data_IF_255110956171
#
_entry.id   IF_255110956171
#
_cell.length_a   1.000
_cell.length_b   1.000
_cell.length_c   1.000
_cell.angle_alpha   90.00
_cell.angle_beta   90.00
_cell.angle_gamma   90.00
#
_symmetry.space_group_name_H-M   'P 1'
#
loop_
_entity.id
_entity.type
_entity.pdbx_description
1 polymer ?
#
# COMPACT_ATOMS: atom_id res chain seq x y z
N UNK A 1 -3.14 22.75 -6.99
CA UNK A 1 -2.49 22.34 -7.50
C UNK A 1 -3.74 20.80 -8.05
N UNK A 2 -4.21 20.47 -8.60
CA UNK A 2 -4.80 20.11 -9.54
C UNK A 2 -4.94 18.24 -8.43
N UNK A 3 -5.94 18.12 -7.16
CA UNK A 3 -6.11 16.89 -6.52
C UNK A 3 -7.73 16.44 -6.72
N UNK A 4 -8.40 17.21 -7.40
CA UNK A 4 -9.95 16.51 -7.71
C UNK A 4 -9.48 14.84 -8.22
N UNK A 5 -10.40 14.22 -7.75
CA UNK A 5 -10.58 12.61 -8.18
C UNK A 5 -12.49 12.50 -8.24
N UNK A 6 -12.91 13.52 -8.64
CA UNK A 6 -14.01 13.47 -8.86
C UNK A 6 -14.61 12.59 -10.03
N UNK A 7 -15.40 11.51 -10.54
CA UNK A 7 -15.45 10.43 -11.66
C UNK A 7 -14.47 9.31 -11.34
N UNK A 8 -13.38 9.03 -10.27
CA UNK A 8 -12.73 8.32 -10.66
C UNK A 8 -13.45 7.07 -9.56
N UNK A 9 -12.20 5.78 -9.83
CA UNK A 9 -13.06 4.64 -8.96
C UNK A 9 -11.46 3.99 -7.96
N UNK A 10 -11.47 3.65 -6.79
CA UNK A 10 -10.13 3.60 -6.56
C UNK A 10 -10.51 2.16 -5.72
N UNK A 11 -9.88 1.42 -5.91
CA UNK A 11 -9.68 0.24 -5.17
C UNK A 11 -8.40 0.11 -3.87
N UNK A 12 -8.66 -0.06 -2.93
CA UNK A 12 -8.00 -0.05 -1.78
C UNK A 12 -7.78 -1.10 -0.97
N UNK A 13 -6.60 -1.83 -1.17
CA UNK A 13 -5.97 -3.16 -0.50
C UNK A 13 -5.42 -2.82 0.68
N UNK A 14 -5.52 -3.44 1.78
CA UNK A 14 -5.24 -3.91 3.15
C UNK A 14 -5.69 -2.31 3.62
N UNK A 15 -7.30 -1.98 3.59
CA UNK A 15 -8.21 -0.86 4.18
C UNK A 15 -8.82 -1.08 5.09
N UNK A 16 -8.46 -2.40 6.02
CA UNK A 16 -9.60 -2.96 7.06
C UNK A 16 -8.75 -1.79 8.44
N UNK A 17 -7.67 -1.19 8.20
CA UNK A 17 -6.90 -0.82 9.28
C UNK A 17 -5.50 0.72 8.68
N UNK A 18 -5.42 1.13 9.31
CA UNK A 18 -3.89 2.00 9.21
C UNK A 18 -3.54 2.59 8.05
N UNK A 19 -2.20 2.15 7.27
CA UNK A 19 -2.22 3.50 6.08
C UNK A 19 -3.29 3.26 4.97
N UNK A 20 -3.46 1.90 4.73
CA UNK A 20 -4.96 1.37 3.68
C UNK A 20 -6.33 2.47 3.88
N UNK A 21 -6.31 2.24 5.14
CA UNK A 21 -7.59 3.15 5.75
C UNK A 21 -7.49 4.37 5.57
N UNK A 22 -6.46 4.79 5.79
CA UNK A 22 -6.44 6.30 5.69
C UNK A 22 -6.10 6.45 4.23
N UNK A 23 -5.43 5.95 3.31
CA UNK A 23 -5.48 5.60 1.85
C UNK A 23 -7.05 5.93 1.29
N UNK A 24 -7.67 5.11 1.86
CA UNK A 24 -9.37 4.83 1.33
C UNK A 24 -10.03 6.30 1.62
N UNK A 25 -10.03 6.77 3.03
CA UNK A 25 -10.30 7.86 3.67
C UNK A 25 -9.87 9.88 2.92
N UNK A 26 -8.52 9.26 2.43
CA UNK A 26 -7.68 10.47 1.82
C UNK A 26 -8.14 10.61 0.21
N UNK A 27 -8.46 9.53 -0.58
CA UNK A 27 -9.00 9.67 -1.79
C UNK A 27 -10.40 9.82 -1.57
N UNK A 28 -11.08 9.00 -1.00
CA UNK A 28 -12.34 9.37 -0.79
C UNK A 28 -12.99 11.40 -0.40
N UNK A 29 -12.06 12.12 0.23
CA UNK A 29 -12.15 13.12 0.52
C UNK A 29 -11.50 13.88 -0.86
N UNK A 30 -10.83 13.59 -1.40
CA UNK A 30 -10.81 13.60 -2.65
C UNK A 30 -11.64 13.51 -4.02
N UNK A 31 -12.62 13.05 -3.50
CA UNK A 31 -13.73 12.45 -4.50
C UNK A 31 -13.93 11.98 -5.32
N UNK A 32 -13.08 10.77 -4.92
CA UNK A 32 -13.00 9.50 -5.69
C UNK A 32 -14.14 8.46 -5.30
N UNK A 33 -14.26 7.90 -6.00
CA UNK A 33 -15.67 6.45 -5.51
C UNK A 33 -14.48 5.38 -5.04
N UNK A 34 -14.81 5.38 -3.80
CA UNK A 34 -13.45 4.22 -3.19
C UNK A 34 -14.38 2.06 -2.84
N UNK A 35 -13.56 1.31 -3.24
CA UNK A 35 -13.93 0.10 -2.86
C UNK A 35 -12.49 -0.03 -1.83
N UNK A 36 -13.09 -0.31 -0.52
CA UNK A 36 -12.26 -1.05 0.23
C UNK A 36 -11.88 -2.44 0.12
N UNK A 37 -10.72 -3.03 0.14
CA UNK A 37 -10.65 -4.76 0.08
C UNK A 37 -9.30 -5.26 0.95
N UNK A 38 -10.42 -5.93 1.99
CA UNK A 38 -9.15 -6.63 2.88
C UNK A 38 -10.20 -8.15 3.14
N UNK A 39 -9.51 -9.02 4.14
CA UNK A 39 -9.79 -10.17 4.65
C UNK A 39 -11.53 -10.07 5.75
N UNK A 40 -11.40 -9.24 6.28
CA UNK A 40 -12.27 -8.66 7.65
C UNK A 40 -13.84 -8.58 6.78
N UNK A 41 -14.57 -8.88 5.76
CA UNK A 41 -15.83 -8.16 5.61
C UNK A 41 -17.01 -7.14 6.50
N UNK A 42 -17.13 -7.50 7.77
CA UNK A 42 -17.84 -6.30 8.86
C UNK A 42 -16.99 -5.43 9.43
N UNK A 43 -15.61 -5.14 9.14
CA UNK A 43 -15.23 -3.99 9.35
C UNK A 43 -15.20 -3.32 7.73
N UNK A 44 -14.62 -3.92 7.20
CA UNK A 44 -14.58 -3.06 5.74
C UNK A 44 -16.42 -2.63 5.45
N UNK A 45 -17.53 -3.19 5.86
CA UNK A 45 -18.79 -2.38 5.72
C UNK A 45 -18.94 -1.34 6.82
N UNK A 46 -17.87 -1.02 8.02
CA UNK A 46 -17.96 -0.39 8.62
C UNK A 46 -17.20 0.93 8.05
N UNK A 47 -15.82 0.50 7.17
CA UNK A 47 -14.95 1.61 6.61
C UNK A 47 -15.53 2.06 5.34
N UNK A 48 -16.11 1.45 4.62
CA UNK A 48 -16.62 1.90 3.48
C UNK A 48 -17.81 2.83 4.00
N UNK A 49 -18.83 2.78 4.77
CA UNK A 49 -19.75 3.33 5.33
C UNK A 49 -19.17 4.61 5.98
N UNK A 50 -17.85 4.92 6.52
CA UNK A 50 -17.55 6.22 7.00
C UNK A 50 -16.79 6.60 6.18
N UNK A 51 -16.23 6.40 4.93
CA UNK A 51 -15.24 7.32 4.41
C UNK A 51 -16.55 8.55 3.74
N UNK A 52 -15.80 9.65 3.60
CA UNK A 52 -16.28 10.82 3.80
C UNK A 52 -16.28 11.22 2.24
N UNK A 53 -18.19 11.60 2.08
CA UNK A 53 -18.15 11.89 0.79
C UNK A 53 -18.76 13.32 0.18
N UNK A 54 -18.00 14.07 -0.58
CA UNK A 54 -17.57 15.24 -0.79
C UNK A 54 -18.55 15.69 -1.38
N UNK A 55 -19.20 14.87 -2.48
CA UNK A 55 -20.56 15.46 -3.16
C UNK A 55 -21.57 13.76 -3.58
N UNK A 56 -22.87 14.01 -3.64
CA UNK A 56 -23.56 13.12 -3.23
C UNK A 56 -23.44 12.27 -4.59
N UNK A 57 -23.33 12.05 -5.84
CA UNK A 57 -22.94 11.31 -6.27
C UNK A 57 -21.66 10.40 -5.97
N UNK A 58 -20.45 10.26 -5.27
CA UNK A 58 -20.05 9.28 -4.70
C UNK A 58 -20.42 7.92 -4.23
N UNK A 59 -19.71 6.79 -4.52
CA UNK A 59 -20.61 5.51 -4.12
C UNK A 59 -19.15 4.76 -3.15
N UNK A 60 -19.30 4.63 -2.38
CA UNK A 60 -18.13 3.69 -1.62
C UNK A 60 -19.00 2.35 -1.53
N UNK A 61 -18.09 1.17 -1.43
CA UNK A 61 -18.49 -0.01 -1.49
C UNK A 61 -17.06 -0.78 -0.51
N UNK A 62 -16.85 -2.22 -0.62
CA UNK A 62 -15.85 -2.92 -0.13
C UNK A 62 -16.09 -4.40 -1.25
N UNK A 63 -14.95 -5.74 -0.64
CA UNK A 63 -14.73 -6.55 -1.26
C UNK A 63 -13.85 -7.19 -0.30
N UNK A 64 -14.41 -8.57 0.36
CA UNK A 64 -13.56 -9.15 0.99
C UNK A 64 -13.09 -10.08 0.09
N UNK A 65 -11.46 -10.38 0.35
CA UNK A 65 -10.52 -10.92 -0.27
C UNK A 65 -9.05 -11.09 0.48
N UNK A 66 -8.49 -12.61 0.38
CA UNK A 66 -7.50 -12.81 0.47
C UNK A 66 -6.35 -13.08 -0.49
N UNK A 67 -5.28 -11.95 0.18
CA UNK A 67 -4.14 -11.45 -1.19
C UNK A 67 -3.20 -13.13 -0.90
N UNK A 68 -3.49 -13.69 0.12
CA UNK A 68 -3.19 -14.94 0.04
C UNK A 68 -3.92 -16.19 -1.01
N UNK A 69 -5.16 -15.95 -1.25
CA UNK A 69 -5.40 -16.93 -2.21
C UNK A 69 -5.49 -16.18 -3.24
N UNK A 70 -5.30 -16.42 -4.24
CA UNK A 70 -4.83 -16.20 -5.64
C UNK A 70 -6.08 -16.10 -6.53
N UNK A 71 -6.11 -17.26 -6.46
CA UNK A 71 -7.87 -17.56 -7.36
C UNK A 71 -8.95 -17.18 -6.71
N UNK A 72 -9.30 -16.83 -5.61
CA UNK A 72 -10.46 -16.04 -4.83
C UNK A 72 -10.35 -14.50 -4.83
N UNK A 73 -9.12 -13.95 -4.78
CA UNK A 73 -8.46 -12.47 -5.16
C UNK A 73 -8.79 -12.41 -6.26
N UNK A 74 -8.90 -13.17 -7.64
CA UNK A 74 -9.27 -12.95 -9.10
C UNK A 74 -10.50 -13.17 -9.13
N UNK A 75 -11.24 -13.88 -8.95
CA UNK A 75 -12.67 -13.79 -8.79
C UNK A 75 -12.99 -12.71 -8.43
N UNK A 76 -12.98 -12.22 -6.87
CA UNK A 76 -13.81 -11.13 -6.37
C UNK A 76 -13.29 -9.74 -7.17
N UNK A 77 -12.03 -9.07 -7.86
CA UNK A 77 -11.78 -8.47 -8.56
C UNK A 77 -12.46 -8.70 -9.65
N UNK A 78 -12.20 -9.28 -10.12
CA UNK A 78 -13.09 -9.70 -11.97
C UNK A 78 -14.30 -9.48 -11.66
N UNK A 79 -15.11 -9.76 -10.55
CA UNK A 79 -16.60 -9.06 -10.71
C UNK A 79 -16.70 -8.23 -9.83
N UNK A 80 -15.89 -7.41 -9.24
CA UNK A 80 -15.82 -6.34 -9.08
C UNK A 80 -15.67 -5.08 -10.35
N UNK A 81 -14.20 -5.18 -11.51
CA UNK A 81 -14.27 -4.65 -12.21
C UNK A 81 -15.49 -4.92 -13.00
N UNK A 82 -16.35 -5.92 -13.94
CA UNK A 82 -16.92 -6.29 -14.36
C UNK A 82 -18.32 -5.14 -14.32
N UNK A 83 -19.13 -4.87 -12.92
CA UNK A 83 -19.87 -3.94 -12.79
C UNK A 83 -19.37 -2.46 -12.76
N UNK A 84 -17.96 -1.98 -12.42
CA UNK A 84 -17.55 -0.48 -12.76
C UNK A 84 -16.15 -0.95 -12.62
N UNK A 85 -15.21 -0.18 -13.65
CA UNK A 85 -14.03 0.32 -13.96
C UNK A 85 -13.78 0.97 -12.83
N UNK A 86 -11.85 0.36 -12.92
CA UNK A 86 -11.13 0.69 -11.12
C UNK A 86 -10.10 1.30 -12.76
N UNK A 87 -9.56 2.86 -11.82
CA UNK A 87 -8.89 3.71 -12.56
C UNK A 87 -7.72 4.10 -11.15
N UNK A 88 -8.00 3.41 -9.92
CA UNK A 88 -6.55 4.36 -9.23
C UNK A 88 -6.57 2.90 -8.39
N UNK A 89 -5.20 2.35 -8.45
CA UNK A 89 -5.26 1.09 -7.33
C UNK A 89 -4.05 1.19 -6.51
N UNK A 90 -4.87 1.17 -5.36
CA UNK A 90 -3.76 0.86 -4.13
C UNK A 90 -3.21 0.07 -3.62
N UNK A 91 -2.50 -0.64 -3.70
CA UNK A 91 -1.90 -2.03 -3.18
C UNK A 91 -0.80 -1.91 -2.01
N UNK A 92 -1.85 -2.11 -0.96
CA UNK A 92 -0.82 -2.56 0.69
C UNK A 92 -1.50 -3.85 1.23
N UNK A 93 -0.37 -4.54 1.55
CA UNK A 93 -0.77 -5.99 1.91
C UNK A 93 0.58 -5.77 3.45
N UNK A 94 -0.52 -6.66 4.62
CA UNK A 94 0.55 -6.47 6.03
C UNK A 94 2.11 -7.37 5.59
N UNK A 95 2.97 -6.88 6.09
CA UNK A 95 4.40 -7.09 6.45
C UNK A 95 4.28 -8.66 6.80
N UNK A 96 5.49 -9.69 6.70
CA UNK A 96 5.69 -10.55 7.14
C UNK A 96 6.50 -10.41 8.69
N UNK A 97 6.51 -11.69 8.98
CA UNK A 97 7.24 -11.77 11.11
C UNK A 97 8.71 -10.97 10.48
N UNK A 98 9.09 -10.97 11.22
CA UNK A 98 10.66 -10.62 11.22
C UNK A 98 11.25 -11.77 11.66
N UNK A 99 12.59 -11.64 10.85
CA UNK A 99 13.73 -12.92 11.16
C UNK A 99 14.73 -12.18 10.05
N UNK A 100 16.11 -12.91 10.21
CA UNK A 100 17.16 -12.75 9.41
C UNK A 100 16.96 -13.47 8.17
N UNK A 101 17.67 -12.98 7.25
CA UNK A 101 17.83 -13.78 5.99
C UNK A 101 18.29 -15.36 5.65
N UNK A 102 19.44 -15.43 6.36
CA UNK A 102 19.70 -16.70 6.28
C UNK A 102 19.37 -17.77 7.03
N UNK A 103 18.71 -17.64 8.04
CA UNK A 103 17.69 -18.78 8.79
C UNK A 103 16.43 -18.36 8.38
N UNK A 104 16.05 -17.89 7.36
CA UNK A 104 14.11 -17.76 7.22
C UNK A 104 14.18 -19.17 5.67
N UNK A 105 13.47 -19.80 6.13
CA UNK A 105 12.85 -21.14 5.33
C UNK A 105 12.94 -20.40 3.67
N UNK A 106 13.13 -21.53 2.70
CA UNK A 106 12.86 -21.38 1.95
C UNK A 106 11.45 -21.17 1.23
N UNK A 107 10.86 -21.74 1.46
CA UNK A 107 9.01 -21.75 1.84
C UNK A 107 8.55 -20.54 2.16
N UNK A 108 9.35 -19.52 2.73
CA UNK A 108 8.77 -18.46 3.41
C UNK A 108 8.91 -17.89 2.57
N UNK A 109 9.84 -17.73 1.80
CA UNK A 109 9.97 -16.55 -0.02
C UNK A 109 9.11 -16.73 -1.05
N UNK A 110 8.58 -18.00 -0.99
CA UNK A 110 7.62 -18.04 -2.03
C UNK A 110 6.45 -17.89 -1.11
N UNK A 111 5.79 -17.92 -0.01
CA UNK A 111 4.59 -17.54 0.53
C UNK A 111 4.67 -16.01 0.08
N UNK A 112 5.32 -15.74 1.23
CA UNK A 112 5.42 -13.81 0.61
C UNK A 112 5.40 -13.56 -0.29
N UNK A 113 6.32 -13.69 -1.01
CA UNK A 113 6.41 -13.34 -2.65
C UNK A 113 5.08 -13.36 -3.42
N UNK A 114 4.48 -14.49 -2.87
CA UNK A 114 2.98 -15.36 -3.38
C UNK A 114 1.89 -13.65 -2.70
N UNK A 115 1.83 -13.41 -1.42
CA UNK A 115 1.27 -12.57 -0.51
C UNK A 115 1.47 -11.27 -1.49
N UNK A 116 2.77 -10.60 -1.74
CA UNK A 116 2.79 -9.00 -1.95
C UNK A 116 3.14 -9.23 -3.94
N UNK A 117 3.91 -9.67 -4.22
CA UNK A 117 3.95 -9.76 -5.64
C UNK A 117 2.61 -10.19 -6.47
N UNK A 118 2.28 -11.25 -6.37
CA UNK A 118 1.97 -12.20 -7.29
C UNK A 118 0.11 -11.96 -7.15
N UNK A 119 0.06 -11.29 -5.93
CA UNK A 119 -1.33 -10.77 -5.84
C UNK A 119 -1.33 -9.10 -6.07
N UNK A 120 -0.55 -8.96 -5.71
CA UNK A 120 -0.76 -7.27 -7.02
C UNK A 120 -0.49 -7.12 -8.62
N UNK A 121 -0.21 -8.23 -8.91
CA UNK A 121 -0.26 -8.78 -10.54
C UNK A 121 -1.47 -9.03 -10.87
N UNK A 122 -1.98 -9.71 -9.96
CA UNK A 122 -3.14 -10.28 -9.91
C UNK A 122 -3.99 -8.77 -10.15
N UNK A 123 -4.28 -8.18 -9.16
CA UNK A 123 -5.24 -7.18 -9.02
C UNK A 123 -4.60 -6.04 -10.16
N UNK A 124 -3.21 -5.67 -10.94
CA UNK A 124 -3.26 -5.00 -11.94
C UNK A 124 -3.55 -6.02 -13.61
N UNK A 125 -3.52 -6.78 -13.82
CA UNK A 125 -4.17 -7.87 -14.67
C UNK A 125 -5.61 -7.20 -15.21
N UNK A 126 -6.47 -7.17 -13.56
CA UNK A 126 -7.97 -7.27 -13.02
C UNK A 126 -8.20 -5.79 -13.77
N UNK A 127 -7.23 -4.84 -13.32
CA UNK A 127 -8.08 -3.12 -13.61
C UNK A 127 -6.91 -2.71 -15.03
N UNK A 128 -6.55 -3.26 -15.42
CA UNK A 128 -5.60 -2.36 -16.33
C UNK A 128 -6.45 -2.78 -17.70
N UNK A 129 -7.16 -3.47 -17.86
CA UNK A 129 -8.23 -3.19 -19.40
C UNK A 129 -8.78 -1.91 -19.42
N UNK A 130 -9.61 -1.31 -17.70
CA UNK A 130 -10.18 -0.43 -17.58
C UNK A 130 -9.50 0.72 -17.98
N UNK A 131 -8.41 0.64 -16.92
CA UNK A 131 -6.76 2.18 -17.62
C UNK A 131 -6.61 2.16 -18.32
N UNK A 132 -6.72 1.15 -19.19
CA UNK A 132 -6.13 1.00 -20.91
C UNK A 132 -7.34 1.83 -21.74
N UNK A 133 -8.59 1.64 -21.86
CA UNK A 133 -9.97 2.12 -22.25
C UNK A 133 -10.02 3.48 -22.19
N UNK A 134 -9.98 3.71 -20.57
CA UNK A 134 -9.69 5.33 -20.18
C UNK A 134 -8.62 6.27 -20.53
N UNK A 135 -7.66 5.72 -21.26
CA UNK A 135 -6.31 6.65 -21.57
C UNK A 135 -5.70 6.89 -19.76
N UNK A 136 -6.16 6.44 -18.83
CA UNK A 136 -5.91 6.92 -17.48
C UNK A 136 -5.95 6.00 -16.38
N UNK A 137 -4.42 6.06 -15.73
CA UNK A 137 -4.75 5.28 -14.52
C UNK A 137 -3.50 5.43 -13.58
N UNK A 138 -3.82 5.05 -11.82
CA UNK A 138 -2.95 5.37 -11.13
C UNK A 138 -2.54 3.92 -10.43
N UNK A 139 -1.35 3.27 -10.14
CA UNK A 139 -1.32 2.37 -9.60
C UNK A 139 0.19 2.87 -8.41
N UNK A 140 -0.28 2.62 -7.37
CA UNK A 140 0.58 2.95 -5.92
C UNK A 140 0.61 2.30 -5.25
N UNK A 141 1.85 1.62 -5.33
CA UNK A 141 2.18 0.53 -4.23
C UNK A 141 2.82 0.17 -2.73
N UNK A 142 2.24 0.16 -1.92
CA UNK A 142 2.42 0.69 -0.56
C UNK A 142 3.62 -0.24 -0.40
N UNK A 143 5.08 -0.22 0.10
CA UNK A 143 6.02 -1.49 0.53
C UNK A 143 6.69 -1.04 1.85
N UNK A 144 8.09 -0.29 1.82
CA UNK A 144 9.14 -0.11 2.52
C UNK A 144 10.22 0.60 2.29
N UNK A 145 10.64 1.46 3.21
CA UNK A 145 11.93 1.98 3.03
C UNK A 145 13.41 1.27 2.76
N UNK A 146 13.11 -0.31 3.39
CA UNK A 146 14.04 -1.16 2.82
C UNK A 146 14.49 -1.42 1.70
N UNK A 147 13.88 -1.23 1.04
CA UNK A 147 13.99 -1.20 -0.61
C UNK A 147 15.33 -0.48 -1.03
N UNK A 148 15.41 0.83 -0.41
CA UNK A 148 16.60 2.01 -0.45
C UNK A 148 17.97 1.64 0.50
N UNK A 149 17.19 1.30 1.84
CA UNK A 149 18.57 0.67 2.91
C UNK A 149 17.73 -0.49 3.84
N UNK A 150 18.12 -1.92 3.29
CA UNK A 150 17.88 -3.02 4.24
C UNK A 150 17.93 -2.71 5.66
N UNK A 151 16.67 -3.45 5.83
CA UNK A 151 16.24 -2.90 7.46
C UNK A 151 16.74 -4.19 8.35
N UNK A 152 17.44 -4.47 9.48
CA UNK A 152 18.25 -5.23 10.11
C UNK A 152 16.40 -6.45 10.66
N UNK A 153 17.09 -7.76 10.31
CA UNK A 153 15.92 -8.56 10.84
C UNK A 153 14.73 -8.32 10.15
N UNK A 154 15.05 -8.19 9.17
CA UNK A 154 13.60 -7.97 7.96
C UNK A 154 13.91 -8.62 6.58
N UNK A 155 14.58 -9.79 6.86
CA UNK A 155 15.17 -10.47 5.46
C UNK A 155 14.23 -10.76 4.53
N UNK A 156 13.25 -11.89 4.55
CA UNK A 156 12.56 -12.33 3.60
C UNK A 156 11.47 -10.63 3.42
N UNK A 157 10.93 -9.67 4.04
CA UNK A 157 10.14 -8.79 3.67
C UNK A 157 11.53 -7.32 2.56
N UNK A 158 12.34 -7.38 2.94
CA UNK A 158 13.70 -6.66 2.10
C UNK A 158 13.48 -7.02 0.96
N UNK A 159 13.64 -8.70 0.70
CA UNK A 159 13.80 -9.13 -0.68
C UNK A 159 12.70 -9.03 -1.23
N UNK A 160 12.01 -9.26 -0.33
CA UNK A 160 10.29 -9.55 -1.74
C UNK A 160 10.14 -7.85 -2.12
N UNK A 161 9.99 -6.87 -0.89
CA UNK A 161 10.14 -5.59 -1.06
C UNK A 161 10.63 -5.20 -2.17
N UNK A 162 12.01 -5.33 -2.42
CA UNK A 162 13.08 -5.12 -3.57
C UNK A 162 12.55 -5.47 -4.85
N UNK A 163 11.83 -6.66 -4.82
CA UNK A 163 11.28 -7.19 -6.05
C UNK A 163 10.24 -6.71 -6.35
N UNK A 164 9.23 -6.27 -5.56
CA UNK A 164 8.01 -5.45 -6.03
C UNK A 164 8.17 -3.87 -6.69
N UNK A 165 9.69 -3.54 -5.57
CA UNK A 165 9.78 -1.93 -6.37
C UNK A 165 10.17 -2.25 -7.88
N UNK A 166 11.17 -3.47 -8.14
CA UNK A 166 11.67 -3.47 -9.57
C UNK A 166 10.52 -3.66 -10.20
N UNK A 167 9.59 -4.81 -10.10
CA UNK A 167 8.69 -5.07 -10.84
C UNK A 167 7.57 -3.56 -10.77
N UNK A 168 7.25 -2.59 -10.06
CA UNK A 168 6.58 -1.54 -10.32
C UNK A 168 7.42 -0.71 -11.45
N UNK A 169 8.69 -0.58 -11.56
CA UNK A 169 9.69 0.09 -12.11
C UNK A 169 9.47 -0.37 -13.93
N UNK A 170 9.10 -1.54 -13.89
CA UNK A 170 9.03 -2.60 -15.17
C UNK A 170 7.48 -1.80 -15.69
N UNK A 171 6.74 -2.09 -14.69
CA UNK A 171 5.33 -1.41 -15.05
C UNK A 171 5.66 -0.22 -15.36
N UNK A 172 5.83 1.22 -14.84
CA UNK A 172 5.68 2.07 -14.93
C UNK A 172 6.00 2.75 -16.64
N UNK A 173 7.18 1.47 -16.91
CA UNK A 173 7.58 2.14 -18.17
C UNK A 173 6.77 1.42 -19.66
N UNK A 174 6.32 0.03 -19.01
CA UNK A 174 5.80 -0.04 -19.98
C UNK A 174 3.71 0.40 -20.13
N UNK A 175 3.65 0.79 -19.14
CA UNK A 175 2.39 1.21 -18.61
C UNK A 175 2.27 2.97 -19.20
N UNK A 176 3.14 3.54 -19.33
CA UNK A 176 3.50 5.19 -19.55
C UNK A 176 2.46 5.26 -20.64
N UNK A 177 3.42 4.91 -22.02
CA UNK A 177 2.14 5.31 -23.44
C UNK A 177 0.88 5.12 -23.13
N UNK A 178 0.11 4.39 -22.37
CA UNK A 178 -1.19 4.37 -21.78
C UNK A 178 -1.59 5.30 -21.18
N UNK A 179 -0.65 6.70 -20.69
CA UNK A 179 -1.60 7.15 -19.66
C UNK A 179 -1.29 6.95 -17.98
N UNK A 180 -0.74 5.60 -17.99
CA UNK A 180 -1.13 5.18 -16.49
C UNK A 180 0.61 4.97 -15.68
N UNK A 181 0.64 5.43 -14.71
CA UNK A 181 1.96 5.81 -13.89
C UNK A 181 1.70 4.24 -12.69
N UNK A 182 3.09 4.48 -12.35
CA UNK A 182 3.43 3.27 -11.48
C UNK A 182 4.19 3.32 -10.64
N UNK A 183 3.78 4.00 -9.01
CA UNK A 183 4.74 4.55 -8.16
C UNK A 183 4.35 3.64 -7.23
N UNK A 184 6.22 4.01 -6.16
CA UNK A 184 6.30 3.23 -4.96
C UNK A 184 6.02 4.16 -3.73
N UNK A 185 5.09 4.27 -2.50
CA UNK A 185 5.25 5.25 -1.52
C UNK A 185 6.14 3.99 -0.41
N UNK A 186 7.03 4.65 0.38
CA UNK A 186 7.98 3.89 1.37
C UNK A 186 7.81 4.04 2.32
N UNK A 187 6.91 3.61 3.34
CA UNK A 187 6.79 4.13 4.65
C UNK A 187 7.88 4.10 5.75
N UNK A 188 8.30 5.00 6.88
CA UNK A 188 8.66 5.08 7.85
C UNK A 188 7.95 4.12 8.76
N UNK A 189 8.60 4.31 9.89
CA UNK A 189 7.93 3.80 11.30
C UNK A 189 6.26 4.92 11.68
N UNK A 190 5.21 3.73 11.16
CA UNK A 190 4.21 4.46 11.04
C UNK A 190 3.12 4.01 12.47
N UNK A 191 2.68 5.13 13.05
CA UNK A 191 1.72 5.01 13.98
C UNK A 191 0.19 3.97 13.65
N UNK A 192 0.96 2.36 13.84
CA UNK A 192 -0.33 1.58 13.44
C UNK A 192 -0.36 0.20 14.05
N UNK A 193 -1.58 -0.66 13.96
CA UNK A 193 -1.06 -1.96 14.82
C UNK A 193 -0.09 -3.03 14.52
N UNK A 194 0.10 -2.50 13.07
CA UNK A 194 1.83 -3.14 12.38
C UNK A 194 3.30 -2.78 14.01
N UNK A 195 3.19 -1.28 14.06
CA UNK A 195 3.91 -1.01 14.62
C UNK A 195 4.02 -1.56 16.37
N UNK A 196 2.81 -1.21 16.76
CA UNK A 196 2.59 -2.03 18.10
C UNK A 196 3.21 -3.63 17.91
N UNK A 197 2.71 -4.06 17.39
CA UNK A 197 3.18 -5.82 16.70
C UNK A 197 4.95 -5.81 16.84
N UNK A 198 5.57 -5.33 16.33
CA UNK A 198 7.00 -5.18 15.89
C UNK A 198 7.53 -4.71 17.44
N UNK A 199 7.21 -3.56 18.17
CA UNK A 199 7.14 -3.25 19.27
C UNK A 199 7.32 -4.19 20.01
N UNK A 200 6.39 -4.93 20.51
CA UNK A 200 5.83 -6.00 21.20
C UNK A 200 7.00 -7.11 20.81
N UNK A 201 6.89 -7.81 19.63
CA UNK A 201 7.68 -9.13 19.45
C UNK A 201 9.14 -8.75 19.62
N UNK A 202 9.65 -7.01 19.33
CA UNK A 202 11.16 -6.52 20.31
C UNK A 202 11.23 -6.69 21.71
N UNK A 203 9.83 -6.59 22.07
CA UNK A 203 10.38 -6.29 23.63
C UNK A 203 10.57 -7.75 24.02
N UNK A 204 9.58 -8.82 23.70
CA UNK A 204 9.79 -10.28 23.58
C UNK A 204 11.11 -10.92 24.00
N UNK A 205 11.73 -10.42 22.31
CA UNK A 205 12.87 -10.94 22.27
C UNK A 205 14.00 -10.36 23.10
N UNK A 206 13.92 -9.50 23.51
CA UNK A 206 15.92 -8.48 23.91
C UNK A 206 14.96 -8.44 25.50
N UNK A 207 13.97 -8.30 26.12
CA UNK A 207 13.54 -8.45 27.50
C UNK A 207 13.52 -6.91 27.64
N UNK A 208 13.74 -5.85 26.61
CA UNK A 208 13.84 -4.31 27.06
C UNK A 208 12.14 -4.00 26.94
N UNK A 209 11.99 -2.84 27.77
CA UNK A 209 10.55 -2.33 27.67
C UNK A 209 10.24 -1.58 25.79
N UNK A 210 9.34 -2.10 25.45
CA UNK A 210 8.37 -1.65 24.77
C UNK A 210 9.03 -0.02 24.29
N UNK A 211 9.02 0.62 25.40
CA UNK A 211 9.24 2.41 25.22
C UNK A 211 10.52 2.42 24.97
N UNK A 212 11.55 1.71 25.54
CA UNK A 212 13.07 2.30 25.01
C UNK A 212 13.38 1.57 23.97
N UNK A 213 12.27 0.70 23.10
CA UNK A 213 12.85 0.45 22.01
C UNK A 213 12.76 1.45 21.23
N UNK A 214 10.78 2.34 21.22
CA UNK A 214 10.62 2.63 20.78
C UNK A 214 11.47 4.06 20.40
N UNK A 215 11.95 4.22 22.39
CA UNK A 215 13.08 5.67 21.87
C UNK A 215 14.15 5.07 20.83
N UNK A 216 14.81 4.22 21.04
CA UNK A 216 15.66 3.52 20.22
C UNK A 216 15.62 3.62 18.53
N UNK A 217 14.42 3.23 18.01
CA UNK A 217 13.40 3.67 16.83
C UNK A 217 13.37 5.21 16.55
N UNK A 218 12.87 5.87 17.28
CA UNK A 218 13.17 7.31 17.29
C UNK A 218 14.18 8.43 17.16
N UNK A 219 15.16 7.59 17.69
CA UNK A 219 16.92 8.13 17.62
C UNK A 219 17.08 8.38 16.24
N UNK A 220 16.59 7.27 15.89
CA UNK A 220 17.15 6.81 13.83
C UNK A 220 15.84 8.06 13.05
N UNK A 221 15.20 9.15 13.34
CA UNK A 221 14.00 9.48 12.64
C UNK A 221 14.99 11.06 12.73
N UNK A 222 15.39 11.62 12.02
CA UNK A 222 15.84 12.77 11.97
C UNK A 222 14.20 14.07 12.41
N UNK A 223 12.99 13.62 11.91
CA UNK A 223 11.80 13.95 12.54
C UNK A 223 11.30 13.61 13.95
N UNK A 224 12.05 13.03 14.81
CA UNK A 224 11.71 12.74 15.85
C UNK A 224 10.14 12.15 16.60
N UNK A 225 9.48 11.42 15.27
CA UNK A 225 8.18 11.31 16.04
C UNK A 225 8.00 9.63 15.22
N UNK A 226 6.93 9.00 15.26
CA UNK A 226 6.60 8.31 14.05
C UNK A 226 5.98 9.28 13.55
N UNK A 227 5.56 8.58 12.21
CA UNK A 227 4.84 8.82 11.05
C UNK A 227 2.79 8.78 11.21
N UNK A 228 2.06 9.88 11.01
CA UNK A 228 0.61 9.09 11.04
C UNK A 228 0.50 8.46 9.84
N UNK A 229 -0.82 7.58 9.70
CA UNK A 229 -0.92 6.87 8.81
C UNK A 229 -1.94 8.05 7.63
N UNK A 230 -2.08 8.77 8.17
CA UNK A 230 -2.70 10.06 7.36
C UNK A 230 -1.91 11.01 6.36
N UNK A 231 -0.17 10.88 7.17
CA UNK A 231 0.95 11.77 6.26
C UNK A 231 1.39 10.71 5.43
N UNK A 232 1.19 9.42 5.07
CA UNK A 232 1.61 8.60 4.49
C UNK A 232 0.53 8.37 3.47
N UNK A 233 -0.77 8.20 3.95
CA UNK A 233 -1.91 8.72 2.57
C UNK A 233 -1.80 10.01 2.13
N UNK A 234 -1.33 11.25 2.64
CA UNK A 234 -1.19 12.00 2.01
C UNK A 234 -0.47 12.26 0.45
N UNK A 235 0.30 11.21 0.67
CA UNK A 235 1.16 11.08 -0.49
C UNK A 235 1.16 10.43 -1.38
N UNK A 236 0.43 8.75 -0.67
CA UNK A 236 -0.43 8.14 -1.88
C UNK A 236 -1.23 8.83 -2.42
N UNK A 237 -2.86 9.40 -2.27
CA UNK A 237 -3.26 10.67 -2.32
C UNK A 237 -2.51 11.59 -3.56
N UNK A 238 -1.72 12.37 -3.27
CA UNK A 238 -0.55 13.10 -4.33
C UNK A 238 -0.72 12.11 -5.77
N UNK A 239 0.51 11.17 -5.59
CA UNK A 239 0.10 10.14 -6.62
C UNK A 239 -0.60 9.77 -7.32
N UNK A 240 -1.89 9.33 -6.40
CA UNK A 240 -3.20 8.88 -7.33
C UNK A 240 -3.70 10.22 -8.18
N UNK A 241 -3.19 11.37 -7.76
CA UNK A 241 -4.26 12.84 -8.63
C UNK A 241 -3.30 12.73 -10.16
N UNK A 242 -4.35 13.95 -10.64
CA UNK A 242 -3.71 14.65 -11.47
C UNK A 242 -2.29 15.72 -11.54
N UNK A 243 -2.46 15.76 -10.50
CA UNK A 243 -0.77 16.52 -10.13
C UNK A 243 0.29 16.04 -10.27
N UNK A 244 0.24 14.42 -9.89
CA UNK A 244 1.72 13.31 -9.80
C UNK A 244 1.22 12.64 -11.82
N UNK A 245 1.02 13.69 -12.74
CA UNK A 245 0.44 13.04 -13.99
C UNK A 245 2.14 13.00 -14.67
N UNK A 246 3.13 13.48 -14.33
CA UNK A 246 4.27 12.81 -14.51
C UNK A 246 5.43 12.17 -13.84
N UNK A 247 4.75 12.12 -12.73
CA UNK A 247 5.93 11.36 -11.69
C UNK A 247 5.15 9.83 -11.67
N UNK A 248 6.83 9.09 -12.57
CA UNK A 248 6.38 7.90 -12.73
C UNK A 248 7.58 6.41 -12.81
N UNK A 249 6.96 5.44 -11.62
CA UNK A 249 8.28 4.68 -11.46
C UNK A 249 9.50 5.23 -10.75
N UNK A 250 8.73 6.20 -9.84
CA UNK A 250 9.70 6.41 -8.55
C UNK A 250 9.33 5.75 -7.39
N UNK A 251 10.49 5.74 -6.35
CA UNK A 251 10.34 4.84 -4.65
C UNK A 251 10.45 6.40 -3.78
N UNK A 252 9.40 6.79 -3.56
CA UNK A 252 8.87 8.15 -2.58
C UNK A 252 8.86 7.67 -0.86
N UNK A 253 10.32 7.59 -0.26
CA UNK A 253 10.30 7.82 1.13
C UNK A 253 8.81 8.98 1.82
N UNK A 254 8.45 8.40 2.73
CA UNK A 254 7.83 9.15 3.52
C UNK A 254 7.94 8.46 5.31
N UNK A 255 9.37 8.94 5.55
CA UNK A 255 9.56 8.60 6.66
C UNK A 255 10.64 9.32 7.62
N UNK A 256 10.62 10.84 7.88
CA UNK A 256 10.66 11.61 8.40
C UNK A 256 12.25 12.32 8.21
N UNK A 257 13.12 11.38 7.65
CA UNK A 257 14.37 11.59 6.89
C UNK A 257 14.77 10.34 7.20
N UNK A 258 14.39 9.40 7.91
CA UNK A 258 14.87 8.17 8.24
C UNK A 258 16.10 7.42 7.36
N UNK A 259 15.79 6.89 6.02
CA UNK A 259 16.07 7.00 4.68
C UNK A 259 17.89 7.90 4.49
N UNK A 260 18.85 7.45 4.79
CA UNK A 260 20.10 8.11 4.19
C UNK A 260 20.50 7.84 2.81
N UNK A 261 20.15 7.15 1.98
CA UNK A 261 20.28 7.34 0.55
C UNK A 261 19.39 8.22 -0.32
N UNK A 262 20.27 8.35 -0.97
CA UNK A 262 19.81 9.79 -2.53
C UNK A 262 18.81 8.75 -3.22
#
# INVERSE_FOLDING_TARGET
>A
MQLNLAGRHALVCGASEGIGRAAAEALAGLGADVTVLARREGVLVEVAAALPRVHGSQRHGHVAADSRDGDGLRAAVSALVAQRPVQILVNNTAGPPGGTAHEAQPERYVEVFRQHLVANQILVQAVLPGMKAAGWGRIVNVISTSVKEPIPNLGVSNTVRGAVASWAKTLASELGPFGITVNNVLPGYTRTRRLEQILAERSAATGKPAEDIAKGMLATVPAGRFAEPAEVAAAIAFLASPAAAYVNGINLPVDGGRTRSL
#
